data_IF_538717000330
#
_entry.id   IF_538717000330
#
_cell.length_a   1.000
_cell.length_b   1.000
_cell.length_c   1.000
_cell.angle_alpha   90.00
_cell.angle_beta   90.00
_cell.angle_gamma   90.00
#
_symmetry.space_group_name_H-M   'P 1'
#
loop_
_entity.id
_entity.type
_entity.pdbx_description
1 polymer ?
#
# COMPACT_ATOMS: atom_id res chain seq x y z
N UNK A 1 16.28 -5.59 -8.21
CA UNK A 1 15.35 -5.53 -6.88
C UNK A 1 14.25 -5.00 -7.12
N UNK A 2 12.61 -5.14 -6.57
CA UNK A 2 11.55 -3.92 -6.63
C UNK A 2 11.48 -3.42 -5.18
N UNK A 3 11.40 -1.94 -4.80
CA UNK A 3 10.66 -1.30 -3.72
C UNK A 3 9.13 -1.07 -3.93
N UNK A 4 8.23 -1.14 -3.45
CA UNK A 4 7.12 -0.84 -3.21
C UNK A 4 6.61 -0.73 -1.85
N UNK A 5 5.31 0.80 -1.59
CA UNK A 5 4.96 1.02 -0.49
C UNK A 5 4.14 1.95 -0.48
N UNK A 6 3.11 2.39 0.17
CA UNK A 6 2.47 3.75 0.12
C UNK A 6 2.53 4.76 1.08
N UNK A 7 2.47 6.03 0.87
CA UNK A 7 2.87 7.15 1.35
C UNK A 7 1.73 7.64 1.43
N UNK A 8 1.62 8.40 2.50
CA UNK A 8 0.58 9.72 2.79
C UNK A 8 1.50 10.76 3.08
N UNK A 9 1.46 12.25 2.77
CA UNK A 9 1.45 12.90 3.52
C UNK A 9 0.48 14.19 4.19
N UNK A 10 0.18 14.19 5.63
CA UNK A 10 -0.86 14.66 6.27
C UNK A 10 -0.78 16.49 6.22
N UNK A 11 -0.59 16.67 4.91
CA UNK A 11 -0.76 18.21 4.64
C UNK A 11 -2.37 18.64 4.18
N UNK A 12 -2.88 19.93 4.54
CA UNK A 12 -3.89 20.20 3.82
C UNK A 12 -4.08 20.34 2.83
N UNK A 13 -4.62 19.44 1.82
CA UNK A 13 -5.01 19.24 0.59
C UNK A 13 -4.12 20.12 -0.44
N UNK A 14 -3.16 19.19 -0.11
CA UNK A 14 -2.29 19.46 -1.24
C UNK A 14 -2.41 18.86 -2.63
N UNK A 15 -3.08 19.71 -3.56
CA UNK A 15 -3.92 19.48 -4.96
C UNK A 15 -2.55 18.97 -6.20
N UNK A 16 -1.69 18.86 -5.34
CA UNK A 16 -0.02 18.59 -6.45
C UNK A 16 -0.68 16.97 -6.67
N UNK A 17 -0.04 17.13 -7.90
CA UNK A 17 0.23 15.35 -8.27
C UNK A 17 0.93 14.76 -8.17
N UNK A 18 2.09 14.98 -7.20
CA UNK A 18 2.95 14.04 -6.42
C UNK A 18 3.11 14.74 -4.85
N UNK A 19 3.60 13.50 -4.34
CA UNK A 19 4.18 14.40 -2.45
C UNK A 19 5.59 14.10 -2.92
N UNK A 20 6.65 15.40 -2.14
CA UNK A 20 8.16 15.32 -2.50
C UNK A 20 8.44 16.05 -1.29
N UNK A 21 7.63 16.26 -0.11
CA UNK A 21 8.65 16.15 1.19
C UNK A 21 8.92 14.98 1.76
N UNK A 22 8.59 13.96 1.24
CA UNK A 22 9.21 12.48 1.62
C UNK A 22 9.85 11.59 0.81
N UNK A 23 10.60 10.93 1.43
CA UNK A 23 11.60 9.83 0.51
C UNK A 23 11.47 8.43 1.63
N UNK A 24 12.18 7.49 0.14
CA UNK A 24 12.62 6.18 0.70
C UNK A 24 13.64 5.66 0.34
N UNK A 25 14.66 6.01 1.43
CA UNK A 25 16.44 6.33 1.10
C UNK A 25 16.64 4.49 1.33
N UNK A 26 17.69 3.73 0.07
CA UNK A 26 18.34 2.79 0.93
C UNK A 26 19.80 3.05 0.75
N UNK A 27 20.57 2.90 2.09
CA UNK A 27 21.81 2.73 2.29
C UNK A 27 22.51 1.55 1.93
N UNK A 28 23.78 1.23 1.31
CA UNK A 28 24.05 -0.11 1.31
C UNK A 28 25.52 0.27 2.04
N UNK A 29 25.89 -0.70 3.26
CA UNK A 29 27.08 -0.93 4.02
C UNK A 29 28.66 -1.82 3.24
N UNK A 30 29.37 -1.05 3.72
CA UNK A 30 30.80 -1.02 2.71
C UNK A 30 31.18 0.45 1.83
N UNK A 31 30.16 0.41 0.66
CA UNK A 31 30.64 1.48 -0.32
C UNK A 31 29.07 2.31 0.45
N UNK A 32 29.19 3.11 0.91
CA UNK A 32 28.48 4.07 1.67
C UNK A 32 27.54 4.92 0.16
N UNK A 33 27.12 4.08 -0.54
CA UNK A 33 25.94 5.00 -1.28
C UNK A 33 24.54 4.71 -1.06
N UNK A 34 24.03 5.79 -1.45
CA UNK A 34 22.04 6.20 -1.10
C UNK A 34 21.22 6.20 -2.28
N UNK A 35 20.86 5.47 -2.51
CA UNK A 35 19.51 5.77 -4.17
C UNK A 35 18.52 5.78 -2.55
N UNK A 36 17.80 7.04 -3.60
CA UNK A 36 16.66 8.04 -3.31
C UNK A 36 15.46 7.38 -4.31
N UNK A 37 14.18 7.07 -3.63
CA UNK A 37 13.14 6.78 -4.36
C UNK A 37 11.98 8.04 -3.88
N UNK A 38 11.23 8.43 -4.83
CA UNK A 38 10.43 9.05 -4.98
C UNK A 38 8.83 8.68 -5.43
N UNK A 39 7.70 8.82 -4.82
CA UNK A 39 6.59 7.77 -5.29
C UNK A 39 6.19 8.53 -6.84
N UNK A 40 5.69 7.45 -7.51
CA UNK A 40 5.71 7.77 -9.25
C UNK A 40 4.12 7.51 -9.64
N UNK A 41 3.25 6.82 -8.41
CA UNK A 41 1.42 6.40 -8.64
C UNK A 41 0.94 7.73 -8.53
N UNK A 42 -0.57 7.97 -9.04
CA UNK A 42 -1.10 8.90 -8.94
C UNK A 42 -1.93 8.79 -7.54
N UNK A 43 -2.28 9.72 -7.26
CA UNK A 43 -2.59 10.07 -5.16
C UNK A 43 -4.11 9.77 -5.63
N UNK A 44 -4.38 8.32 -5.10
CA UNK A 44 -5.63 7.72 -4.76
C UNK A 44 -5.87 8.21 -3.01
N UNK A 45 -7.07 8.07 -2.65
CA UNK A 45 -7.20 8.64 -1.58
C UNK A 45 -6.69 9.35 -0.55
N UNK A 46 -5.77 10.15 -1.00
CA UNK A 46 -4.75 10.69 -0.07
C UNK A 46 -3.55 9.64 -0.20
N UNK A 47 -3.17 8.37 -0.88
CA UNK A 47 -1.97 7.22 -1.04
C UNK A 47 -2.01 7.47 -2.35
N UNK A 48 -0.17 7.32 -2.10
CA UNK A 48 0.32 7.73 -2.74
C UNK A 48 1.33 6.33 -3.23
N UNK A 49 1.75 5.88 -4.29
CA UNK A 49 2.25 4.48 -4.34
C UNK A 49 3.61 4.98 -5.09
N UNK A 50 4.41 3.92 -4.40
CA UNK A 50 6.01 3.93 -4.35
C UNK A 50 6.18 2.77 -5.35
N UNK A 51 7.12 2.91 -6.51
CA UNK A 51 7.32 1.56 -7.23
C UNK A 51 8.53 1.88 -7.87
N UNK A 52 9.79 0.96 -7.98
CA UNK A 52 11.10 1.22 -8.26
C UNK A 52 12.03 0.35 -7.88
N UNK A 53 12.96 0.16 -9.29
CA UNK A 53 13.53 -0.68 -9.32
C UNK A 53 15.13 -0.26 -8.89
N UNK A 54 15.34 -1.63 -8.27
CA UNK A 54 17.13 -0.77 -7.41
C UNK A 54 18.08 -2.18 -7.85
N UNK A 55 19.68 -1.96 -8.05
CA UNK A 55 20.26 -2.82 -7.93
C UNK A 55 20.95 -3.23 -6.88
N UNK A 56 21.40 -4.24 -6.06
CA UNK A 56 21.98 -4.23 -4.58
C UNK A 56 23.87 -4.49 -5.36
N UNK A 57 24.71 -3.33 -4.94
CA UNK A 57 25.91 -3.40 -5.45
C UNK A 57 26.66 -4.88 -4.81
N UNK A 58 27.33 -5.35 -5.65
CA UNK A 58 28.25 -6.92 -5.65
C UNK A 58 29.10 -6.71 -4.41
N UNK A 59 29.34 -5.63 -3.58
CA UNK A 59 29.99 -5.30 -2.40
C UNK A 59 29.61 -4.63 -1.36
N UNK A 60 28.29 -4.73 -1.60
CA UNK A 60 27.63 -4.18 -0.21
C UNK A 60 27.19 -5.21 0.87
N UNK A 61 27.19 -5.09 2.10
CA UNK A 61 27.55 -6.06 3.27
C UNK A 61 26.09 -5.68 3.89
N UNK A 62 25.38 -5.03 3.97
CA UNK A 62 24.38 -4.65 4.56
C UNK A 62 23.32 -3.74 3.79
N UNK A 63 22.04 -3.73 4.03
CA UNK A 63 20.85 -3.02 3.33
C UNK A 63 20.42 -2.32 4.77
N UNK A 64 20.52 -0.84 4.67
CA UNK A 64 19.69 0.14 5.33
C UNK A 64 18.72 0.47 4.79
N UNK A 65 17.24 0.88 4.79
CA UNK A 65 16.10 1.18 4.44
C UNK A 65 15.48 2.61 5.27
N UNK A 66 15.63 3.77 5.05
CA UNK A 66 15.14 5.21 5.91
C UNK A 66 14.16 5.33 4.97
N UNK A 67 12.89 6.10 6.34
CA UNK A 67 11.71 6.71 5.71
C UNK A 67 12.09 8.14 6.43
N UNK A 68 11.97 8.83 5.41
CA UNK A 68 12.46 10.46 5.60
C UNK A 68 10.97 11.11 5.57
N UNK A 69 11.04 12.27 6.50
CA UNK A 69 9.76 13.17 6.44
C UNK A 69 11.08 14.27 6.79
N UNK A 70 10.73 15.24 5.36
CA UNK A 70 11.17 16.06 5.22
C UNK A 70 10.14 17.82 5.49
N UNK A 71 8.64 16.84 5.95
CA UNK A 71 7.53 17.93 6.04
C UNK A 71 7.65 18.50 7.08
N UNK A 72 8.07 20.26 7.26
CA UNK A 72 8.03 21.03 8.71
C UNK A 72 6.76 20.94 8.97
N UNK A 73 6.51 20.16 10.27
CA UNK A 73 4.76 20.33 11.41
C UNK A 73 3.33 19.12 11.24
N UNK A 74 4.01 18.52 9.36
CA UNK A 74 3.09 17.26 9.39
C UNK A 74 3.51 16.13 9.17
N UNK A 75 3.01 15.14 10.00
CA UNK A 75 3.35 13.52 9.82
C UNK A 75 3.11 13.05 8.45
N UNK A 76 4.07 12.13 7.96
CA UNK A 76 3.94 11.41 6.85
C UNK A 76 3.72 9.73 7.32
N UNK A 77 3.25 8.83 6.55
CA UNK A 77 2.52 7.77 6.80
C UNK A 77 2.90 6.92 5.75
N UNK A 78 3.53 5.69 5.90
CA UNK A 78 3.95 4.93 4.95
C UNK A 78 3.40 3.45 5.18
N UNK A 79 2.65 2.68 4.42
CA UNK A 79 2.51 1.76 4.59
C UNK A 79 2.41 0.57 3.85
N UNK A 80 2.61 -0.79 3.80
CA UNK A 80 2.61 -1.68 2.98
C UNK A 80 3.87 -1.45 1.96
N UNK A 81 4.90 -1.72 2.79
CA UNK A 81 5.99 -1.75 2.63
C UNK A 81 6.89 -3.00 1.91
N UNK A 82 7.40 -3.37 1.02
CA UNK A 82 7.54 -4.52 0.35
C UNK A 82 9.29 -4.21 -0.64
N UNK A 83 9.88 -4.95 0.06
CA UNK A 83 11.28 -4.90 -1.19
C UNK A 83 11.41 -6.41 -1.11
N UNK A 84 11.27 -6.70 -2.85
CA UNK A 84 11.85 -8.18 -3.21
C UNK A 84 12.20 -8.31 -4.72
N UNK A 85 12.88 -9.61 -4.88
CA UNK A 85 13.25 -9.84 -6.16
C UNK A 85 12.52 -9.16 -7.32
N UNK A 86 12.93 -8.25 -8.17
CA UNK A 86 11.86 -8.16 -9.48
C UNK A 86 10.75 -9.12 -10.06
N UNK A 87 11.82 -10.43 -10.64
CA UNK A 87 10.79 -11.31 -10.98
C UNK A 87 10.18 -12.33 -9.95
N UNK A 88 10.10 -11.72 -8.58
CA UNK A 88 9.28 -12.78 -7.92
C UNK A 88 8.01 -12.20 -7.56
N UNK A 89 7.05 -12.78 -7.62
CA UNK A 89 5.62 -12.96 -7.10
C UNK A 89 5.21 -12.75 -5.82
N UNK A 90 4.97 -11.75 -5.05
CA UNK A 90 4.40 -11.08 -3.60
C UNK A 90 3.02 -10.97 -3.51
N UNK A 91 1.88 -11.84 -2.76
CA UNK A 91 0.76 -11.68 -2.38
C UNK A 91 0.76 -11.61 -0.73
N UNK A 92 -0.31 -10.69 -0.16
CA UNK A 92 -0.47 -10.87 0.89
C UNK A 92 -1.82 -10.98 1.81
N UNK A 93 -2.10 -11.78 2.17
CA UNK A 93 -3.54 -11.78 2.78
C UNK A 93 -3.57 -11.49 4.43
N UNK A 94 -4.54 -10.31 4.64
CA UNK A 94 -5.11 -9.45 5.70
C UNK A 94 -5.90 -10.28 6.41
N UNK A 95 -6.05 -10.59 7.88
CA UNK A 95 -7.37 -11.29 8.84
C UNK A 95 -7.41 -10.71 9.18
N UNK A 96 -8.95 -10.75 9.79
CA UNK A 96 -9.23 -9.81 11.17
C UNK A 96 -8.84 -10.91 12.16
N UNK A 97 -8.48 -9.89 13.47
CA UNK A 97 -7.83 -10.77 14.37
C UNK A 97 -8.45 -11.85 15.34
N UNK A 98 -10.09 -11.25 15.49
CA UNK A 98 -10.86 -11.95 16.71
C UNK A 98 -11.45 -12.58 15.70
N UNK A 99 -11.92 -12.93 14.52
CA UNK A 99 -12.79 -14.08 13.57
C UNK A 99 -11.79 -14.73 12.45
N UNK A 100 -10.06 -14.05 11.99
CA UNK A 100 -9.71 -14.94 11.38
C UNK A 100 -10.36 -15.03 9.92
N UNK A 101 -11.56 -14.00 9.51
CA UNK A 101 -11.93 -13.98 8.21
C UNK A 101 -10.64 -13.16 7.55
N UNK A 102 -10.87 -12.94 5.86
CA UNK A 102 -10.13 -12.57 5.11
C UNK A 102 -10.49 -11.07 5.26
N UNK A 103 -9.81 -10.62 5.04
CA UNK A 103 -10.21 -8.84 5.35
C UNK A 103 -9.77 -7.82 3.79
N UNK A 104 -8.69 -8.33 3.53
CA UNK A 104 -7.96 -7.44 2.86
C UNK A 104 -7.06 -8.60 2.16
N UNK A 105 -6.75 -8.63 0.54
CA UNK A 105 -5.46 -8.90 0.05
C UNK A 105 -4.87 -7.97 -1.11
N UNK A 106 -2.97 -7.86 -1.00
CA UNK A 106 -2.88 -7.23 -1.51
C UNK A 106 -1.75 -8.15 -2.87
N UNK A 107 -2.15 -7.41 -3.74
CA UNK A 107 -2.03 -8.47 -4.97
C UNK A 107 -0.45 -7.68 -5.58
N UNK A 108 0.01 -8.63 -6.50
CA UNK A 108 1.18 -8.86 -6.72
C UNK A 108 1.89 -6.95 -7.14
N UNK A 109 0.81 -6.41 -8.12
CA UNK A 109 1.15 -4.80 -8.08
C UNK A 109 1.10 -3.89 -6.87
N UNK A 110 0.93 -4.00 -5.51
CA UNK A 110 0.81 -3.98 -4.01
C UNK A 110 -0.58 -3.38 -4.01
N UNK A 111 -1.73 -3.78 -4.68
CA UNK A 111 -2.91 -3.04 -4.86
C UNK A 111 -4.01 -3.96 -4.00
N UNK A 112 -4.70 -3.03 -3.64
CA UNK A 112 -5.34 -3.67 -2.20
C UNK A 112 -7.42 -4.13 -3.18
N UNK A 113 -7.14 -5.31 -2.39
CA UNK A 113 -8.71 -5.92 -2.78
C UNK A 113 -9.66 -6.00 -1.25
N UNK A 114 -10.56 -5.70 -1.01
CA UNK A 114 -11.48 -5.72 0.31
C UNK A 114 -12.52 -6.45 0.35
N UNK A 115 -12.29 -6.99 1.12
CA UNK A 115 -13.92 -8.16 1.58
C UNK A 115 -14.38 -7.46 2.78
N UNK A 116 -15.93 -7.48 2.37
CA UNK A 116 -16.75 -6.76 3.60
C UNK A 116 -17.78 -8.18 3.86
N UNK A 117 -18.13 -8.29 4.92
CA UNK A 117 -18.54 -9.44 5.45
C UNK A 117 -20.26 -8.82 6.25
N UNK A 118 -21.27 -9.46 6.51
CA UNK A 118 -22.01 -9.12 6.90
C UNK A 118 -21.76 -9.77 8.76
N UNK A 119 -22.12 -8.89 9.53
CA UNK A 119 -22.48 -10.12 11.32
C UNK A 119 -22.55 -11.72 10.96
N UNK A 120 -23.21 -11.89 10.37
CA UNK A 120 -23.73 -13.69 10.06
C UNK A 120 -22.03 -14.16 9.36
N UNK A 121 -21.55 -13.16 8.81
CA UNK A 121 -19.88 -13.72 8.06
C UNK A 121 -19.86 -14.38 6.16
N UNK A 122 -21.23 -13.52 5.92
CA UNK A 122 -21.73 -13.48 4.80
C UNK A 122 -20.42 -12.49 4.19
N UNK A 123 -20.05 -12.53 2.69
CA UNK A 123 -19.37 -11.93 1.97
C UNK A 123 -20.63 -11.01 1.33
N UNK A 124 -20.66 -9.50 1.79
CA UNK A 124 -21.67 -8.44 0.91
C UNK A 124 -21.38 -8.11 -0.14
N UNK A 125 -19.87 -7.63 0.03
CA UNK A 125 -19.37 -6.82 -0.78
C UNK A 125 -17.63 -7.09 -1.14
N UNK A 126 -16.93 -6.82 -2.21
CA UNK A 126 -15.63 -6.90 -2.41
C UNK A 126 -15.35 -5.29 -3.38
N UNK A 127 -14.30 -4.75 -2.76
CA UNK A 127 -13.70 -3.26 -3.63
C UNK A 127 -12.36 -3.63 -3.92
N UNK A 128 -12.08 -2.88 -4.78
CA UNK A 128 -10.42 -3.52 -4.93
C UNK A 128 -10.08 -2.06 -5.67
N UNK A 129 -9.00 -1.55 -5.12
CA UNK A 129 -8.05 -0.20 -5.50
C UNK A 129 -7.32 -0.45 -6.86
N UNK A 130 -7.79 0.96 -7.43
CA UNK A 130 -7.57 0.70 -9.01
C UNK A 130 -6.51 1.85 -9.30
N UNK A 131 -5.52 2.34 -9.89
CA UNK A 131 -5.31 3.66 -10.29
C UNK A 131 -6.14 5.04 -10.39
N UNK A 132 -7.61 4.61 -10.37
CA UNK A 132 -8.60 5.41 -10.39
C UNK A 132 -9.36 5.74 -9.31
N UNK A 133 -8.76 5.30 -8.23
CA UNK A 133 -9.47 5.25 -7.07
C UNK A 133 -10.08 3.78 -6.52
N UNK A 134 -10.80 3.48 -5.28
CA UNK A 134 -11.34 2.26 -4.79
C UNK A 134 -12.42 2.26 -5.72
N UNK A 135 -12.83 0.97 -6.05
CA UNK A 135 -14.02 0.30 -6.85
C UNK A 135 -14.80 -0.83 -6.65
N UNK A 136 -15.84 -0.81 -6.46
CA UNK A 136 -16.55 -1.97 -6.22
C UNK A 136 -16.64 -2.65 -7.27
N UNK A 137 -16.25 -3.80 -7.05
CA UNK A 137 -15.95 -5.32 -7.98
C UNK A 137 -17.69 -5.90 -7.86
N UNK A 138 -18.18 -6.37 -6.38
CA UNK A 138 -19.53 -7.08 -6.43
C UNK A 138 -20.05 -6.69 -5.30
N UNK A 139 -21.75 -6.32 -5.22
CA UNK A 139 -22.09 -5.96 -3.78
C UNK A 139 -23.06 -6.90 -4.25
N UNK A 140 -23.40 -7.66 -3.20
CA UNK A 140 -25.10 -8.25 -2.66
C UNK A 140 -26.14 -8.07 -2.04
N UNK A 141 -26.56 -7.65 -2.24
CA UNK A 141 -27.83 -6.96 -0.98
C UNK A 141 -29.18 -8.55 -0.44
N UNK A 142 -28.65 -8.72 0.67
CA UNK A 142 -30.06 -9.32 1.05
C UNK A 142 -31.11 -8.75 1.49
N UNK A 143 -32.38 -8.92 2.13
CA UNK A 143 -33.08 -8.70 2.66
C UNK A 143 -34.16 -9.59 3.18
N UNK A 144 -34.18 -9.80 4.60
CA UNK A 144 -35.37 -10.27 5.62
C UNK A 144 -36.40 -9.86 4.57
N UNK A 145 -37.06 -10.93 4.71
CA UNK A 145 -38.98 -10.61 3.95
C UNK A 145 -39.34 -10.68 5.59
N UNK A 146 -40.42 -9.46 5.76
CA UNK A 146 -40.95 -9.55 7.03
C UNK A 146 -42.10 -10.64 7.30
N UNK A 147 -41.94 -11.19 8.01
CA UNK A 147 -43.03 -11.98 8.46
C UNK A 147 -44.10 -11.26 8.29
N UNK A 148 -45.23 -11.38 7.49
CA UNK A 148 -46.60 -10.88 7.21
C UNK A 148 -47.30 -11.29 8.57
N UNK A 149 -47.53 -10.78 9.53
CA UNK A 149 -48.69 -11.29 10.75
C UNK A 149 -49.75 -11.52 9.85
#
# INVERSE_FOLDING_TARGET
MLLSAWVKENTTDCKCSSYVKQSISIIYGGNKTTENFKPTGNIIEGWQRYESEFIIPADAKSIQVQFENNNDGAPVFFDDVRINPFNANVKSFIYHSSNLRLTSELDENNYASFYEYDDDGTLIRVKKETSKGIKTITETRSAMQKAIQ
#
